data_IF_432494595703
#
_entry.id   IF_432494595703
#
_cell.length_a   1.000
_cell.length_b   1.000
_cell.length_c   1.000
_cell.angle_alpha   90.00
_cell.angle_beta   90.00
_cell.angle_gamma   90.00
#
_symmetry.space_group_name_H-M   'P 1'
#
loop_
_entity.id
_entity.type
_entity.pdbx_description
1 polymer ?
#
# COMPACT_ATOMS: atom_id res chain seq x y z
N UNK A 1 29.97 -4.07 8.40
CA UNK A 1 28.67 -3.36 9.59
C UNK A 1 27.90 -2.25 8.88
N UNK A 2 28.42 -1.81 7.74
CA UNK A 2 26.65 -1.41 7.01
C UNK A 2 25.89 -1.90 6.46
N UNK A 3 26.20 -2.94 5.84
CA UNK A 3 25.27 -3.59 6.12
C UNK A 3 23.63 -4.09 6.48
N UNK A 4 24.12 -4.38 7.93
CA UNK A 4 23.20 -5.12 9.17
C UNK A 4 22.15 -3.79 9.39
N UNK A 5 22.61 -2.49 9.19
CA UNK A 5 22.08 -0.90 9.86
C UNK A 5 20.77 -0.78 8.65
N UNK A 6 21.54 -1.24 7.43
CA UNK A 6 20.38 -0.98 6.10
C UNK A 6 19.13 -1.53 6.22
N UNK A 7 19.48 -3.34 6.81
CA UNK A 7 18.27 -4.10 6.93
C UNK A 7 17.31 -3.99 8.07
N UNK A 8 17.98 -3.44 9.22
CA UNK A 8 17.10 -3.02 10.51
C UNK A 8 16.48 -1.72 10.06
N UNK A 9 17.05 -0.44 8.92
CA UNK A 9 16.32 0.56 8.93
C UNK A 9 14.90 0.34 8.01
N UNK A 10 15.13 -0.44 6.92
CA UNK A 10 14.18 -1.23 5.83
C UNK A 10 13.21 -1.65 6.91
N UNK A 11 13.29 -2.59 7.62
CA UNK A 11 12.66 -3.21 8.47
C UNK A 11 11.69 -2.55 9.10
N UNK A 12 12.28 -1.11 9.77
CA UNK A 12 11.27 0.00 11.07
C UNK A 12 10.41 0.68 10.07
N UNK A 13 11.37 1.01 8.41
CA UNK A 13 10.51 1.47 7.60
C UNK A 13 9.28 0.91 6.97
N UNK A 14 9.46 -0.50 6.84
CA UNK A 14 8.10 -1.57 6.56
C UNK A 14 7.21 -1.40 6.91
N UNK A 15 7.18 -1.38 8.72
CA UNK A 15 6.49 -1.78 9.98
C UNK A 15 5.74 -0.21 10.16
N UNK A 16 6.38 0.80 10.11
CA UNK A 16 5.68 1.98 9.72
C UNK A 16 4.70 1.92 8.66
N UNK A 17 4.90 1.70 7.23
CA UNK A 17 4.00 1.72 6.57
C UNK A 17 3.23 0.56 6.54
N UNK A 18 3.58 -0.54 7.26
CA UNK A 18 2.14 -1.23 7.76
C UNK A 18 1.23 -1.04 8.70
N UNK A 19 2.02 -0.34 9.14
CA UNK A 19 0.80 0.44 10.54
C UNK A 19 0.16 1.81 9.66
N UNK A 20 0.93 2.40 9.40
CA UNK A 20 -0.21 3.26 8.57
C UNK A 20 -0.88 3.13 7.67
N UNK A 21 -0.90 2.31 7.00
CA UNK A 21 -1.65 1.44 6.18
C UNK A 21 -2.86 0.65 6.68
N UNK A 22 -2.57 -0.08 8.12
CA UNK A 22 -3.72 -0.68 8.83
C UNK A 22 -4.92 0.75 9.44
N UNK A 23 -4.06 1.73 9.63
CA UNK A 23 -5.19 2.52 10.50
C UNK A 23 -5.65 2.79 9.19
N UNK A 24 -5.54 3.55 8.28
CA UNK A 24 -6.00 3.61 7.14
C UNK A 24 -7.10 2.92 6.51
N UNK A 25 -7.06 1.84 6.86
CA UNK A 25 -8.19 0.67 6.43
C UNK A 25 -9.00 0.83 8.23
N UNK A 26 -8.37 0.83 9.82
CA UNK A 26 -9.47 0.80 10.82
C UNK A 26 -10.12 1.93 10.83
N UNK A 27 -9.09 3.49 10.78
CA UNK A 27 -9.76 4.26 10.57
C UNK A 27 -10.43 5.43 9.51
N UNK A 28 -10.57 4.90 8.60
CA UNK A 28 -11.11 5.22 7.28
C UNK A 28 -12.52 6.18 7.20
N UNK A 29 -13.16 6.06 8.20
CA UNK A 29 -14.55 7.29 8.23
C UNK A 29 -13.63 8.59 8.76
N UNK A 30 -12.37 8.53 9.57
CA UNK A 30 -11.37 9.89 9.81
C UNK A 30 -10.59 10.31 8.84
N UNK A 31 -10.44 9.15 7.91
CA UNK A 31 -9.95 9.92 6.54
C UNK A 31 -10.96 10.36 5.62
N UNK A 32 -11.66 10.16 5.92
CA UNK A 32 -13.08 10.18 4.81
C UNK A 32 -13.47 12.17 5.50
N UNK A 33 -13.54 11.95 6.74
CA UNK A 33 -13.81 13.70 7.31
C UNK A 33 -12.62 14.17 6.85
N UNK A 34 -11.41 14.09 6.54
CA UNK A 34 -10.41 15.11 6.55
C UNK A 34 -10.16 15.57 4.77
N UNK A 35 -10.27 14.19 4.24
CA UNK A 35 -10.23 14.09 2.62
C UNK A 35 -11.37 14.40 1.94
N UNK A 36 -12.70 14.13 2.65
CA UNK A 36 -13.89 14.37 1.70
C UNK A 36 -14.27 13.16 0.96
N UNK A 37 -14.94 13.39 -0.06
CA UNK A 37 -15.95 12.30 -0.59
C UNK A 37 -15.14 12.44 -2.05
N UNK A 38 -14.65 11.66 -2.82
CA UNK A 38 -14.22 11.37 -4.06
C UNK A 38 -15.27 10.88 -4.71
N UNK A 39 -15.05 11.70 -5.73
CA UNK A 39 -16.07 11.91 -7.26
C UNK A 39 -16.33 10.70 -7.86
N UNK A 40 -15.08 10.03 -7.83
CA UNK A 40 -15.06 8.92 -8.84
C UNK A 40 -15.10 7.87 -7.94
N UNK A 41 -15.09 7.67 -6.98
CA UNK A 41 -15.07 6.61 -6.12
C UNK A 41 -16.81 6.22 -5.86
N UNK A 42 -17.06 7.57 -5.54
CA UNK A 42 -18.82 7.83 -5.55
C UNK A 42 -19.46 7.53 -7.02
N UNK A 43 -18.73 7.23 -7.76
CA UNK A 43 -19.65 7.04 -9.38
C UNK A 43 -18.98 5.40 -9.85
N UNK A 44 -17.89 4.71 -9.19
CA UNK A 44 -17.22 3.84 -9.72
C UNK A 44 -17.17 2.96 -8.65
N UNK A 45 -17.23 3.11 -7.50
CA UNK A 45 -17.56 2.03 -6.41
C UNK A 45 -18.91 2.33 -6.14
N UNK A 46 -19.30 0.75 -5.84
CA UNK A 46 -20.71 0.42 -4.93
C UNK A 46 -20.75 0.97 -3.75
N UNK A 47 -19.53 1.05 -2.72
CA UNK A 47 -19.62 1.57 -1.58
C UNK A 47 -18.78 3.15 -1.00
N UNK A 48 -18.86 3.85 -2.78
CA UNK A 48 -18.27 4.95 -2.39
C UNK A 48 -16.68 5.13 -1.85
N UNK A 49 -16.49 6.43 -1.36
CA UNK A 49 -15.36 7.14 -1.04
C UNK A 49 -14.86 6.32 0.10
N UNK A 50 -15.70 5.57 1.00
CA UNK A 50 -15.36 4.50 1.86
C UNK A 50 -14.64 3.63 1.83
N UNK A 51 -14.97 3.03 0.52
CA UNK A 51 -14.38 1.53 -0.06
C UNK A 51 -13.03 2.03 -0.99
N UNK A 52 -12.89 3.05 -1.42
CA UNK A 52 -11.71 4.09 -2.32
C UNK A 52 -10.89 4.27 -0.94
N UNK A 53 -11.04 4.65 0.25
CA UNK A 53 -10.29 4.48 1.26
C UNK A 53 -9.20 3.40 2.12
N UNK A 54 -10.29 2.59 1.76
CA UNK A 54 -10.16 0.98 2.61
C UNK A 54 -8.95 0.37 1.80
N UNK A 55 -9.48 0.49 0.39
CA UNK A 55 -8.76 -0.27 -1.13
C UNK A 55 -7.23 0.70 -0.82
N UNK A 56 -6.96 1.75 -0.69
CA UNK A 56 -5.43 2.26 -0.49
C UNK A 56 -5.36 1.96 0.96
N UNK A 57 -5.37 1.92 1.94
CA UNK A 57 -4.77 1.59 2.85
C UNK A 57 -4.31 0.03 2.81
N UNK A 58 -5.47 -1.04 2.04
CA UNK A 58 -4.92 -2.60 1.63
C UNK A 58 -3.92 -2.51 0.69
N UNK A 59 -3.65 -1.53 -0.11
CA UNK A 59 -2.24 -1.11 -0.97
C UNK A 59 -1.15 -0.92 -0.12
N UNK A 60 -1.28 0.42 0.99
CA UNK A 60 -0.28 0.86 2.01
C UNK A 60 0.26 -0.71 2.51
N UNK A 61 -0.37 -1.41 2.97
CA UNK A 61 -0.43 -2.52 3.65
C UNK A 61 0.55 -3.67 2.91
N UNK A 62 0.25 -3.77 1.61
CA UNK A 62 0.82 -4.51 0.72
C UNK A 62 2.00 -4.59 0.41
N UNK A 63 2.46 -2.89 0.05
CA UNK A 63 3.76 -2.01 0.29
C UNK A 63 4.84 -2.13 1.28
N UNK A 64 4.02 -2.01 2.54
CA UNK A 64 4.81 -2.10 4.05
C UNK A 64 4.89 -3.96 4.06
N UNK A 65 4.52 -4.73 3.29
CA UNK A 65 5.02 -6.18 3.73
C UNK A 65 5.98 -6.06 2.26
N UNK A 66 5.85 -5.89 1.34
CA UNK A 66 7.34 -5.87 0.56
C UNK A 66 7.94 -4.71 0.93
N UNK A 67 8.17 -3.45 1.52
CA UNK A 67 9.56 -3.26 1.73
C UNK A 67 9.96 -4.11 3.27
N UNK A 68 8.96 -4.45 4.24
CA UNK A 68 10.23 -5.51 4.92
C UNK A 68 10.45 -6.89 3.96
N UNK A 69 9.69 -7.44 3.42
CA UNK A 69 10.38 -8.81 2.70
C UNK A 69 11.43 -8.67 1.68
N UNK A 70 11.78 -7.55 1.15
CA UNK A 70 12.35 -6.70 0.73
C UNK A 70 11.94 -7.40 -1.07
N UNK A 71 10.85 -7.86 -1.69
CA UNK A 71 10.62 -8.02 -2.38
C UNK A 71 9.95 -8.12 -3.43
N UNK A 72 10.60 -6.42 -3.82
CA UNK A 72 10.18 -5.17 -4.92
C UNK A 72 10.25 -5.61 -6.02
N UNK A 73 11.18 -6.61 -6.24
CA UNK A 73 11.65 -7.20 -7.80
C UNK A 73 10.21 -8.12 -8.38
N UNK A 74 9.76 -9.19 -7.34
CA UNK A 74 8.33 -9.54 -7.72
C UNK A 74 7.00 -9.28 -8.48
N UNK A 75 6.57 -8.00 -7.78
CA UNK A 75 5.66 -7.56 -8.36
C UNK A 75 5.70 -6.36 -9.80
N UNK A 76 6.94 -5.83 -9.51
CA UNK A 76 7.26 -5.54 -10.89
C UNK A 76 7.05 -6.14 -12.11
N UNK A 77 7.93 -7.67 -11.90
CA UNK A 77 8.43 -8.42 -12.97
C UNK A 77 6.74 -9.29 -12.96
N UNK A 78 6.32 -9.39 -12.48
CA UNK A 78 4.44 -9.89 -12.29
C UNK A 78 3.69 -9.21 -12.84
N UNK A 79 3.39 -7.78 -12.76
CA UNK A 79 2.80 -6.64 -13.31
C UNK A 79 3.08 -6.20 -14.74
N UNK A 80 4.70 -6.33 -15.30
CA UNK A 80 4.99 -6.05 -16.15
C UNK A 80 5.81 -7.03 -17.14
N UNK A 81 6.11 -7.84 -16.41
CA UNK A 81 6.89 -9.28 -17.48
C UNK A 81 6.02 -9.37 -18.54
N UNK A 82 4.96 -9.56 -18.72
CA UNK A 82 4.25 -9.94 -19.86
C UNK A 82 4.86 -8.58 -21.05
N UNK A 83 5.25 -7.23 -20.56
CA UNK A 83 4.63 -6.23 -21.74
C UNK A 83 6.66 -6.42 -22.19
N UNK A 84 7.64 -6.67 -21.46
CA UNK A 84 8.44 -7.13 -21.67
C UNK A 84 8.96 -8.95 -22.20
N UNK A 85 7.99 -9.33 -22.66
CA UNK A 85 8.09 -10.69 -23.43
C UNK A 85 8.19 -11.98 -22.83
N UNK A 86 8.89 -12.13 -21.63
CA UNK A 86 9.58 -12.69 -20.33
C UNK A 86 8.32 -13.91 -20.05
N UNK A 87 8.20 -14.86 -21.19
CA UNK A 87 7.66 -16.27 -20.93
C UNK A 87 8.67 -16.73 -20.01
#
# INVERSE_FOLDING_TARGET
>A
MYSRIHMIARIIIGVIILAVGALMVIKTESFLKIFGRVQWAEVKLGGGSRLFYKLLGIVGILIGFLVITNMWQMPIIWIFGPLFGQR
#
